data_IF_607031740732
#
_entry.id   IF_607031740732
#
_cell.length_a   1.000
_cell.length_b   1.000
_cell.length_c   1.000
_cell.angle_alpha   90.00
_cell.angle_beta   90.00
_cell.angle_gamma   90.00
#
_symmetry.space_group_name_H-M   'P 1'
#
loop_
_entity.id
_entity.type
_entity.pdbx_description
1 polymer ?
#
# COMPACT_ATOMS: atom_id res chain seq x y z
N UNK A 1 8.72 -8.61 3.30
CA UNK A 1 9.22 -7.57 3.83
C UNK A 1 9.97 -6.61 3.15
N UNK A 2 9.40 -5.43 3.85
CA UNK A 2 10.32 -4.46 3.58
C UNK A 2 11.60 -4.41 4.22
N UNK A 3 12.72 -3.61 3.68
CA UNK A 3 14.08 -3.19 4.53
C UNK A 3 13.39 -2.59 5.86
N UNK A 4 13.85 -2.85 6.94
CA UNK A 4 13.92 -2.05 8.30
C UNK A 4 14.33 -0.95 8.22
N UNK A 5 15.17 -0.54 7.26
CA UNK A 5 15.68 0.86 7.64
C UNK A 5 14.68 1.87 6.86
N UNK A 6 13.48 1.56 5.87
CA UNK A 6 13.14 1.95 4.83
C UNK A 6 11.52 1.85 6.35
N UNK A 7 11.37 0.74 6.97
CA UNK A 7 10.45 1.22 8.27
C UNK A 7 10.48 2.39 8.87
N UNK A 8 12.03 2.14 9.20
CA UNK A 8 12.13 3.36 10.49
C UNK A 8 11.67 4.78 9.76
N UNK A 9 12.41 4.89 8.34
CA UNK A 9 12.89 6.48 7.86
C UNK A 9 11.59 6.87 7.09
N UNK A 10 10.51 6.33 6.93
CA UNK A 10 9.30 6.49 6.20
C UNK A 10 7.88 5.81 6.72
N UNK A 11 8.09 4.88 7.61
CA UNK A 11 6.91 4.03 8.22
C UNK A 11 6.74 4.66 9.78
N UNK A 12 8.03 4.87 10.66
CA UNK A 12 8.05 4.98 12.14
C UNK A 12 7.94 6.60 11.96
N UNK A 13 8.55 7.45 11.01
CA UNK A 13 9.12 8.64 10.95
C UNK A 13 8.16 9.92 11.22
N UNK A 14 8.54 10.30 11.81
CA UNK A 14 7.25 11.98 12.29
C UNK A 14 7.32 12.88 10.86
N UNK A 15 8.28 12.86 10.12
CA UNK A 15 8.15 13.59 8.69
C UNK A 15 7.85 12.43 7.59
N UNK A 16 7.37 11.29 7.57
CA UNK A 16 6.97 10.70 6.61
C UNK A 16 7.64 10.01 5.74
N UNK A 17 8.73 9.99 5.46
CA UNK A 17 10.04 10.09 4.94
C UNK A 17 10.18 11.38 3.44
N UNK A 18 9.62 12.80 4.14
CA UNK A 18 9.79 14.01 3.11
C UNK A 18 11.31 13.83 3.12
N UNK A 19 11.42 13.87 1.24
CA UNK A 19 12.45 14.52 1.02
C UNK A 19 12.36 16.02 0.61
N UNK A 20 13.50 17.19 0.80
CA UNK A 20 13.23 18.03 -0.34
C UNK A 20 13.96 18.07 -1.30
N UNK A 21 14.65 16.91 -2.15
CA UNK A 21 14.37 16.61 -3.23
C UNK A 21 13.27 16.26 -3.96
N UNK A 22 12.79 17.30 -5.66
CA UNK A 22 12.17 16.36 -6.23
C UNK A 22 12.48 15.05 -6.89
N UNK A 23 11.41 13.92 -6.66
CA UNK A 23 11.37 12.78 -6.98
C UNK A 23 11.94 11.32 -5.72
N UNK A 24 11.70 11.32 -4.33
CA UNK A 24 12.31 10.66 -3.70
C UNK A 24 11.67 9.57 -3.78
N UNK A 25 11.77 8.61 -2.47
CA UNK A 25 11.72 7.38 -2.83
C UNK A 25 9.97 6.91 -2.68
N UNK A 26 8.93 7.45 -2.11
CA UNK A 26 7.77 7.42 -2.07
C UNK A 26 7.34 7.79 -3.54
N UNK A 27 7.96 8.88 -4.37
CA UNK A 27 7.52 8.61 -5.40
C UNK A 27 7.86 7.77 -6.90
N UNK A 28 8.98 7.29 -6.36
CA UNK A 28 9.60 5.80 -7.12
C UNK A 28 8.25 4.57 -6.86
N UNK A 29 8.00 4.85 -5.62
CA UNK A 29 7.29 3.54 -5.10
C UNK A 29 5.83 3.66 -5.99
N UNK A 30 5.27 4.63 -6.24
CA UNK A 30 4.16 5.21 -6.80
C UNK A 30 4.46 4.63 -8.04
N UNK A 31 5.29 5.48 -9.00
CA UNK A 31 5.40 5.12 -10.33
C UNK A 31 5.90 3.58 -10.66
N UNK A 32 6.48 2.75 -9.76
CA UNK A 32 6.66 1.42 -10.33
C UNK A 32 4.98 1.15 -9.62
N UNK A 33 4.01 0.94 -8.66
CA UNK A 33 2.69 0.77 -8.95
C UNK A 33 1.96 1.48 -10.09
N UNK A 34 1.68 1.73 -10.32
CA UNK A 34 1.70 3.02 -11.65
C UNK A 34 1.72 2.09 -13.13
N UNK A 35 3.18 1.92 -13.07
CA UNK A 35 3.60 1.03 -14.26
C UNK A 35 3.11 0.04 -14.07
N UNK A 36 2.95 -0.73 -13.04
CA UNK A 36 2.19 -2.37 -12.60
C UNK A 36 1.05 -1.85 -12.85
N UNK A 37 0.01 -0.84 -12.86
CA UNK A 37 -1.46 -0.97 -13.19
C UNK A 37 -1.52 -0.72 -14.99
N UNK A 38 -0.20 0.30 -15.71
CA UNK A 38 -0.67 0.08 -16.89
C UNK A 38 -0.27 -1.55 -18.07
N UNK A 39 0.29 -2.58 -16.61
CA UNK A 39 1.23 -3.54 -17.55
C UNK A 39 -0.10 -4.34 -17.16
N UNK A 40 -0.91 -4.52 -16.20
CA UNK A 40 -2.36 -4.98 -15.78
C UNK A 40 -3.26 -4.82 -17.23
N UNK A 41 -3.79 -3.47 -17.26
CA UNK A 41 -4.55 -2.95 -18.36
C UNK A 41 -4.37 -3.53 -19.77
N UNK A 42 -2.89 -3.83 -20.34
CA UNK A 42 -2.65 -4.34 -21.80
C UNK A 42 -2.40 -5.83 -21.68
N UNK A 43 -2.72 -6.35 -22.12
CA UNK A 43 -2.78 -7.94 -22.33
C UNK A 43 -1.44 -8.38 -22.73
N UNK A 44 -1.33 -8.36 -23.18
CA UNK A 44 0.23 -8.82 -23.57
C UNK A 44 1.06 -8.31 -22.54
N UNK A 45 1.34 -7.21 -21.79
CA UNK A 45 1.78 -7.04 -20.51
C UNK A 45 1.78 -7.75 -19.41
N UNK A 46 0.54 -7.88 -19.52
CA UNK A 46 -0.63 -8.60 -18.29
C UNK A 46 0.20 -10.23 -18.39
N UNK A 47 0.30 -10.99 -19.36
CA UNK A 47 0.75 -12.23 -19.69
C UNK A 47 1.96 -12.30 -18.94
N UNK A 48 2.54 -11.17 -18.49
CA UNK A 48 4.11 -11.16 -17.82
C UNK A 48 4.25 -11.27 -16.49
N UNK A 49 2.84 -10.70 -15.73
CA UNK A 49 2.71 -10.98 -14.68
C UNK A 49 2.09 -12.08 -14.03
N UNK A 50 1.70 -12.71 -15.02
CA UNK A 50 0.66 -14.01 -14.67
C UNK A 50 2.04 -15.35 -14.23
N UNK A 51 1.46 -15.52 -13.14
CA UNK A 51 2.14 -16.22 -12.01
C UNK A 51 2.85 -15.95 -11.16
N UNK A 52 3.09 -14.50 -11.10
CA UNK A 52 3.72 -13.09 -9.88
C UNK A 52 2.82 -12.60 -9.15
N UNK A 53 1.51 -12.89 -10.12
CA UNK A 53 0.61 -11.74 -8.83
C UNK A 53 1.00 -11.49 -7.32
N UNK A 54 1.24 -12.80 -6.70
CA UNK A 54 1.03 -12.79 -5.30
C UNK A 54 2.65 -11.98 -4.41
N UNK A 55 3.85 -12.39 -5.42
CA UNK A 55 5.17 -11.59 -5.32
C UNK A 55 4.98 -10.31 -5.42
N UNK A 56 4.25 -9.87 -6.38
CA UNK A 56 3.76 -8.44 -6.84
C UNK A 56 3.66 -7.80 -5.48
N UNK A 57 2.33 -7.92 -4.77
CA UNK A 57 1.53 -7.57 -4.22
C UNK A 57 2.39 -7.83 -2.49
N UNK A 58 2.87 -9.07 -2.70
CA UNK A 58 4.10 -9.08 -1.44
C UNK A 58 5.26 -7.54 -1.23
N UNK A 59 5.87 -7.66 -2.57
CA UNK A 59 6.61 -6.39 -2.76
C UNK A 59 6.20 -5.31 -2.48
N UNK A 60 4.83 -4.85 -2.70
CA UNK A 60 4.26 -3.29 -3.18
C UNK A 60 3.64 -3.08 -1.67
N UNK A 61 2.61 -4.23 -1.26
CA UNK A 61 1.93 -4.35 -0.08
C UNK A 61 2.55 -3.59 1.16
N UNK A 62 3.66 -3.67 1.84
CA UNK A 62 4.19 -2.88 2.75
C UNK A 62 4.43 -1.71 3.21
N UNK A 63 4.49 -1.13 1.42
CA UNK A 63 4.83 0.24 1.00
C UNK A 63 3.18 1.30 1.14
N UNK A 64 2.04 0.39 1.72
CA UNK A 64 0.84 0.95 1.73
C UNK A 64 0.43 1.08 2.97
N UNK A 65 1.16 0.68 4.11
CA UNK A 65 1.08 1.13 5.67
C UNK A 65 0.94 2.66 5.72
N UNK A 66 0.00 3.19 6.85
CA UNK A 66 -0.20 4.43 7.16
C UNK A 66 1.36 5.12 8.30
N UNK A 67 1.52 6.01 7.72
CA UNK A 67 2.61 6.52 8.12
C UNK A 67 2.70 7.10 10.00
N UNK A 68 3.51 7.55 10.47
CA UNK A 68 3.09 7.86 11.97
C UNK A 68 2.56 9.98 11.44
N UNK A 69 3.46 10.14 10.54
CA UNK A 69 3.08 11.39 9.65
C UNK A 69 1.92 11.45 9.58
N UNK A 70 1.03 10.76 8.94
CA UNK A 70 0.00 10.84 8.54
C UNK A 70 -0.78 10.54 9.89
N UNK A 71 -0.60 9.81 10.90
CA UNK A 71 -1.64 9.95 11.62
C UNK A 71 -1.89 11.27 12.45
N UNK A 72 -0.06 11.51 12.48
CA UNK A 72 0.00 12.99 13.30
C UNK A 72 -0.87 14.16 12.64
N UNK A 73 -0.83 13.90 11.59
CA UNK A 73 -1.31 15.47 10.32
C UNK A 73 -3.07 14.74 10.40
N UNK A 74 -3.28 13.92 10.23
CA UNK A 74 -4.87 13.09 10.35
C UNK A 74 -5.84 13.64 12.01
N UNK A 75 -4.64 13.56 13.17
CA UNK A 75 -5.31 13.74 14.46
C UNK A 75 -5.07 14.77 14.75
N UNK A 76 -4.30 15.60 13.91
CA UNK A 76 -3.75 17.72 14.48
C UNK A 76 -5.19 18.28 13.66
N UNK A 77 -5.66 18.01 12.15
CA UNK A 77 -6.67 18.50 11.68
C UNK A 77 -7.36 17.46 10.47
N UNK A 78 -8.58 17.14 11.10
CA UNK A 78 -9.36 16.04 10.33
C UNK A 78 -10.11 16.07 8.96
N UNK A 79 -10.06 17.50 8.95
CA UNK A 79 -10.15 18.09 7.42
C UNK A 79 -9.12 17.89 6.34
N UNK A 80 -7.79 17.29 7.16
CA UNK A 80 -6.61 16.72 5.96
C UNK A 80 -7.07 15.45 5.78
N UNK A 81 -7.38 14.83 6.82
CA UNK A 81 -8.33 13.39 6.29
C UNK A 81 -9.03 13.27 5.44
N UNK A 82 -9.99 13.96 5.53
CA UNK A 82 -11.41 14.23 4.59
C UNK A 82 -10.66 14.41 3.86
N UNK A 83 -9.68 15.40 2.85
CA UNK A 83 -9.16 15.75 1.90
C UNK A 83 -8.45 14.81 0.96
N UNK A 84 -7.53 14.21 2.06
CA UNK A 84 -7.07 12.85 1.62
C UNK A 84 -7.80 11.84 0.64
N UNK A 85 -8.75 11.73 1.77
CA UNK A 85 -9.81 10.52 1.30
C UNK A 85 -10.78 10.95 0.22
N UNK A 86 -10.86 12.11 -0.13
CA UNK A 86 -11.52 12.78 -1.40
C UNK A 86 -10.50 12.68 -2.52
N UNK A 87 -9.18 13.30 -2.35
CA UNK A 87 -8.67 13.59 -3.81
C UNK A 87 -7.50 12.60 -3.95
N UNK A 88 -8.09 12.66 -5.33
CA UNK A 88 -6.83 11.11 -5.92
C UNK A 88 -5.15 11.56 -6.04
N UNK A 89 -4.90 12.69 -5.93
CA UNK A 89 -3.87 13.10 -5.96
C UNK A 89 -3.09 14.29 -4.74
N UNK A 90 -3.50 13.36 -3.73
CA UNK A 90 -3.20 14.26 -2.24
C UNK A 90 -2.17 14.05 -1.90
N UNK A 91 -1.19 15.19 -1.59
CA UNK A 91 0.15 14.99 -0.77
C UNK A 91 0.44 14.40 -0.07
N UNK A 92 0.76 13.59 0.23
CA UNK A 92 1.31 12.42 1.72
C UNK A 92 0.32 11.42 0.96
N UNK A 93 -0.19 11.08 0.70
CA UNK A 93 -1.18 9.98 0.01
C UNK A 93 -0.63 9.00 -1.15
N UNK A 94 0.16 9.78 -2.00
CA UNK A 94 0.60 8.95 -3.42
C UNK A 94 0.67 7.49 -3.09
N UNK A 95 1.49 7.13 -2.32
CA UNK A 95 2.01 5.76 -2.59
C UNK A 95 0.49 5.07 -2.30
N UNK A 96 -0.18 5.02 -1.24
CA UNK A 96 -1.55 4.46 -1.13
C UNK A 96 -2.47 4.80 -1.98
N UNK A 97 -2.47 5.77 -2.77
CA UNK A 97 -3.58 5.67 -4.10
C UNK A 97 -2.80 4.84 -5.11
N UNK A 98 -2.11 4.86 -5.59
CA UNK A 98 -1.28 4.61 -6.72
C UNK A 98 -1.57 2.65 -5.94
N UNK A 99 -1.12 2.58 -4.53
CA UNK A 99 -1.48 0.83 -4.08
C UNK A 99 -2.95 0.43 -4.55
N UNK A 100 -4.01 1.59 -4.31
CA UNK A 100 -5.51 1.18 -4.24
C UNK A 100 -5.82 0.85 -5.93
N UNK A 101 -5.34 1.68 -6.65
CA UNK A 101 -5.58 1.77 -8.23
C UNK A 101 -4.63 0.67 -8.61
N UNK A 102 -3.67 -0.20 -8.20
CA UNK A 102 -3.01 -1.12 -8.37
C UNK A 102 -3.59 -2.40 -8.24
N UNK A 103 -4.43 -2.34 -6.92
CA UNK A 103 -5.74 -3.34 -6.50
C UNK A 103 -6.55 -3.55 -7.19
N UNK A 104 -6.97 -2.63 -7.82
CA UNK A 104 -8.60 -2.03 -8.87
C UNK A 104 -8.05 -3.09 -10.32
N UNK A 105 -7.19 -2.66 -10.71
CA UNK A 105 -6.58 -3.23 -12.17
C UNK A 105 -6.52 -4.59 -12.09
N UNK A 106 -5.67 -4.69 -10.79
CA UNK A 106 -5.70 -6.68 -10.44
C UNK A 106 -7.35 -7.06 -10.81
N UNK A 107 -7.94 -6.31 -10.02
CA UNK A 107 -9.23 -7.19 -9.41
C UNK A 107 -9.99 -7.32 -10.90
N UNK A 108 -9.85 -6.12 -11.68
CA UNK A 108 -10.96 -6.12 -12.73
C UNK A 108 -10.55 -6.94 -14.24
N UNK A 109 -9.03 -6.96 -14.48
CA UNK A 109 -8.25 -7.69 -15.28
C UNK A 109 -7.40 -9.30 -14.69
N UNK A 110 -7.08 -9.25 -13.74
CA UNK A 110 -6.75 -10.69 -13.13
C UNK A 110 -7.45 -11.30 -11.93
N UNK A 111 -8.76 -11.39 -11.92
CA UNK A 111 -10.02 -11.77 -11.22
C UNK A 111 -9.75 -12.81 -10.09
N UNK A 112 -9.22 -14.23 -10.70
CA UNK A 112 -9.18 -15.45 -9.98
C UNK A 112 -8.46 -15.39 -9.88
N UNK A 113 -6.63 -15.22 -10.57
CA UNK A 113 -5.87 -15.12 -10.07
C UNK A 113 -5.27 -13.97 -8.83
N UNK A 114 -5.62 -12.55 -9.17
CA UNK A 114 -5.60 -11.52 -8.35
C UNK A 114 -6.23 -11.34 -7.24
N UNK A 115 -7.15 -12.16 -6.95
CA UNK A 115 -8.19 -11.99 -6.01
C UNK A 115 -7.58 -12.95 -5.19
N UNK A 116 -7.18 -14.36 -5.71
CA UNK A 116 -6.68 -15.32 -4.73
C UNK A 116 -5.01 -14.73 -3.81
N UNK A 117 -4.50 -13.96 -5.18
CA UNK A 117 -2.93 -13.30 -4.50
C UNK A 117 -3.47 -12.57 -3.52
N UNK A 118 -4.33 -11.80 -3.27
CA UNK A 118 -4.57 -10.53 -2.71
C UNK A 118 -5.15 -11.05 -1.28
N UNK A 119 -6.05 -11.85 -1.36
CA UNK A 119 -6.37 -12.92 -0.38
C UNK A 119 -5.23 -13.62 0.61
N UNK A 120 -4.24 -14.21 0.03
CA UNK A 120 -3.06 -14.79 0.23
C UNK A 120 -2.13 -13.77 1.02
N UNK A 121 -1.59 -12.38 0.64
CA UNK A 121 -1.02 -11.58 1.01
C UNK A 121 -1.81 -10.64 2.53
N UNK A 122 -3.50 -10.72 2.33
CA UNK A 122 -4.40 -10.15 3.33
C UNK A 122 -4.22 -10.71 4.79
N UNK A 123 -3.99 -11.98 4.34
CA UNK A 123 -4.07 -13.13 5.30
C UNK A 123 -2.67 -12.94 5.86
N UNK A 124 -1.55 -13.26 5.36
CA UNK A 124 -0.09 -12.94 5.59
C UNK A 124 -0.26 -11.46 6.46
N UNK A 125 -0.83 -10.70 6.09
CA UNK A 125 -0.73 -9.74 7.11
C UNK A 125 -1.47 -9.29 8.49
N UNK A 126 -2.26 -9.76 8.10
CA UNK A 126 -3.29 -10.42 9.41
C UNK A 126 -2.82 -11.03 10.39
N UNK A 127 -2.46 -12.58 10.26
CA UNK A 127 -1.25 -12.92 10.87
C UNK A 127 -0.06 -12.71 11.77
N UNK A 128 0.77 -11.83 10.89
CA UNK A 128 1.78 -11.22 11.19
C UNK A 128 1.18 -9.90 12.27
N UNK A 129 0.54 -9.29 11.76
CA UNK A 129 -0.02 -8.06 12.77
C UNK A 129 -0.48 -8.96 14.29
N UNK A 130 -1.78 -10.20 14.20
CA UNK A 130 -2.02 -10.20 15.26
C UNK A 130 -0.63 -10.75 16.43
N UNK A 131 0.40 -11.70 15.11
CA UNK A 131 1.71 -11.95 16.47
C UNK A 131 2.29 -11.16 16.65
N UNK A 132 2.73 -9.91 15.64
CA UNK A 132 3.36 -8.55 16.85
C UNK A 132 2.52 -7.92 17.47
N UNK A 133 1.05 -8.02 17.73
CA UNK A 133 0.08 -7.40 19.02
C UNK A 133 0.52 -8.68 20.11
N UNK A 134 0.90 -9.70 19.83
CA UNK A 134 0.61 -10.63 20.99
C UNK A 134 2.37 -10.30 21.54
N UNK A 135 3.23 -9.98 20.56
CA UNK A 135 4.51 -9.81 20.79
C UNK A 135 4.74 -8.62 21.64
N UNK A 136 4.00 -7.20 21.96
CA UNK A 136 4.38 -6.35 22.33
C UNK A 136 4.67 -5.13 21.17
N UNK A 137 4.94 -5.65 19.80
CA UNK A 137 5.48 -4.71 19.03
C UNK A 137 4.49 -3.58 18.83
N UNK A 138 4.73 -2.13 19.35
CA UNK A 138 3.94 -0.93 19.04
C UNK A 138 2.93 -0.68 17.55
N UNK A 139 4.03 -1.17 16.80
CA UNK A 139 3.59 -0.72 15.29
C UNK A 139 2.93 -1.97 14.97
N UNK A 140 2.86 -3.22 14.90
CA UNK A 140 1.98 -3.97 14.78
C UNK A 140 0.37 -4.12 14.13
N UNK A 141 0.29 -2.70 14.49
CA UNK A 141 -1.67 -2.53 14.11
C UNK A 141 -1.69 -1.78 12.86
N UNK A 142 -0.35 -1.39 12.41
CA UNK A 142 -0.63 -0.65 11.04
C UNK A 142 -0.32 -1.68 9.68
N UNK A 143 0.34 -3.37 10.22
CA UNK A 143 0.28 -4.49 9.47
C UNK A 143 -1.66 -4.76 9.24
N UNK A 144 -2.40 -4.59 10.43
CA UNK A 144 -3.59 -4.75 10.04
C UNK A 144 -4.44 -4.04 9.45
N UNK A 145 -4.04 -2.83 9.68
CA UNK A 145 -4.48 -1.70 9.09
C UNK A 145 -4.42 -1.80 7.71
N UNK A 146 -3.11 -2.07 6.86
CA UNK A 146 -3.04 -2.03 5.70
C UNK A 146 -3.34 -3.70 4.86
N UNK A 147 -4.13 -4.43 5.76
CA UNK A 147 -4.69 -5.67 5.37
C UNK A 147 -5.96 -4.90 5.41
N UNK A 148 -6.99 -4.37 6.12
CA UNK A 148 -8.04 -3.66 5.84
C UNK A 148 -7.70 -2.96 4.86
N UNK A 149 -6.81 -1.87 4.75
CA UNK A 149 -7.10 -1.26 3.49
C UNK A 149 -6.97 -1.97 1.71
N UNK A 150 -6.09 -2.37 2.09
CA UNK A 150 -6.02 -4.02 1.45
C UNK A 150 -7.26 -4.50 0.69
N UNK A 151 -8.19 -5.24 1.71
CA UNK A 151 -9.02 -5.35 1.23
C UNK A 151 -10.55 -4.64 1.16
N UNK A 152 -10.45 -3.39 1.48
CA UNK A 152 -11.15 -2.43 1.24
C UNK A 152 -11.22 -2.44 -0.47
N UNK A 153 -10.23 -2.47 -0.88
CA UNK A 153 -9.89 -1.74 -2.50
C UNK A 153 -10.55 -2.64 -3.42
N UNK A 154 -10.63 -3.84 -2.52
CA UNK A 154 -11.05 -5.04 -3.76
C UNK A 154 -12.49 -5.41 -3.31
N UNK A 155 -13.40 -4.76 -2.45
CA UNK A 155 -14.60 -5.04 -2.25
C UNK A 155 -15.51 -3.67 -2.70
N UNK A 156 -14.41 -2.41 -2.78
CA UNK A 156 -15.21 -1.85 -3.84
C UNK A 156 -15.89 -1.66 -5.27
N UNK A 157 -15.73 -3.11 -5.65
CA UNK A 157 -15.56 -2.75 -7.16
C UNK A 157 -16.72 -4.09 -7.04
#
# INVERSE_FOLDING_TARGET
>A
RIDPAYEQAVIFSDDGGQSEEDGGVAQLVAQLMELLQAMLVKAKLRSLLKGHMRSMLQLVSPFMRITEAQVKAWHADPNEFLAHEEDDYARGCQVRLSGEGLVGELTAHAKREGLRALAGVVGELLSRGERGIAGGEAHAWKLLEAALFLFSCAASE
#
